data_IF_987168761570
#
_entry.id   IF_987168761570
#
_cell.length_a   1.000
_cell.length_b   1.000
_cell.length_c   1.000
_cell.angle_alpha   90.00
_cell.angle_beta   90.00
_cell.angle_gamma   90.00
#
_symmetry.space_group_name_H-M   'P 1'
#
loop_
_entity.id
_entity.type
_entity.pdbx_description
1 polymer ?
#
# COMPACT_ATOMS: atom_id res chain seq x y z
N UNK A 1 17.49 52.86 41.75
CA UNK A 1 17.48 53.46 40.53
C UNK A 1 17.04 52.25 39.17
N UNK A 2 16.19 52.70 38.62
CA UNK A 2 15.09 51.97 37.69
C UNK A 2 16.44 52.09 36.66
N UNK A 3 16.84 50.70 35.30
CA UNK A 3 17.00 51.11 34.15
C UNK A 3 16.35 51.89 33.35
N UNK A 4 16.79 53.09 32.47
CA UNK A 4 15.93 52.90 31.70
C UNK A 4 15.41 52.29 30.63
N UNK A 5 14.14 52.52 30.38
CA UNK A 5 12.96 51.72 29.49
C UNK A 5 13.55 51.36 28.23
N UNK A 6 14.64 52.36 27.79
CA UNK A 6 15.29 51.72 26.23
C UNK A 6 16.46 50.82 26.45
N UNK A 7 17.06 51.05 27.65
CA UNK A 7 17.99 49.80 27.93
C UNK A 7 17.45 48.31 27.95
N UNK A 8 16.09 48.52 28.66
CA UNK A 8 15.48 47.31 28.70
C UNK A 8 15.15 46.61 27.76
N UNK A 9 14.83 47.49 27.12
CA UNK A 9 14.22 46.98 25.58
C UNK A 9 15.59 46.25 24.69
N UNK A 10 16.10 46.68 24.85
CA UNK A 10 17.37 46.65 24.15
C UNK A 10 18.22 45.28 24.30
N UNK A 11 18.11 44.92 25.84
CA UNK A 11 18.47 43.85 26.88
C UNK A 11 18.03 42.77 26.33
N UNK A 12 16.20 43.24 25.91
CA UNK A 12 15.15 42.20 25.98
C UNK A 12 15.43 41.63 24.25
N UNK A 13 15.80 42.80 23.07
CA UNK A 13 15.93 42.34 21.93
C UNK A 13 17.62 41.77 21.73
N UNK A 14 18.58 41.98 22.76
CA UNK A 14 19.58 40.50 22.33
C UNK A 14 19.67 39.38 23.04
N UNK A 15 18.68 39.56 23.98
CA UNK A 15 18.28 37.97 24.39
C UNK A 15 17.63 37.17 23.76
N UNK A 16 16.89 37.72 22.78
CA UNK A 16 15.47 37.12 22.43
C UNK A 16 16.42 36.85 20.68
N UNK A 17 17.37 37.35 20.31
CA UNK A 17 18.61 36.82 19.01
C UNK A 17 19.21 36.35 19.69
N UNK A 18 19.90 35.89 20.73
CA UNK A 18 20.90 35.21 21.38
C UNK A 18 20.15 34.13 21.70
N UNK A 19 18.24 33.82 22.37
CA UNK A 19 17.85 32.81 22.49
C UNK A 19 17.04 32.35 20.81
N UNK A 20 17.43 33.06 20.13
CA UNK A 20 16.91 32.56 18.37
C UNK A 20 17.63 31.78 18.10
N UNK A 21 19.19 32.81 17.91
CA UNK A 21 20.21 31.92 17.31
C UNK A 21 20.75 30.99 18.25
N UNK A 22 20.90 30.13 19.54
CA UNK A 22 20.80 29.08 20.26
C UNK A 22 19.86 27.94 19.63
N UNK A 23 18.41 28.64 19.39
CA UNK A 23 17.54 27.74 19.03
C UNK A 23 17.64 27.03 17.68
N UNK A 24 18.50 28.15 16.84
CA UNK A 24 18.76 27.65 15.74
C UNK A 24 20.02 26.81 15.70
N UNK A 25 20.79 26.93 16.17
CA UNK A 25 21.75 26.24 16.21
C UNK A 25 21.83 24.77 17.04
N UNK A 26 20.60 24.53 18.04
CA UNK A 26 20.47 23.49 18.41
C UNK A 26 19.91 22.52 17.26
N UNK A 27 18.62 23.36 16.60
CA UNK A 27 17.94 22.67 15.69
C UNK A 27 18.58 22.69 14.57
N UNK A 28 19.67 22.85 14.15
CA UNK A 28 20.47 22.55 12.94
C UNK A 28 21.67 21.84 13.55
N UNK A 29 21.73 21.64 14.49
CA UNK A 29 22.74 20.20 14.89
C UNK A 29 22.00 18.95 15.41
N UNK A 30 20.57 19.23 15.21
CA UNK A 30 19.29 18.17 15.69
C UNK A 30 19.13 17.41 14.15
N UNK A 31 19.05 18.24 13.30
CA UNK A 31 18.61 17.93 12.36
C UNK A 31 20.33 17.61 11.77
N UNK A 32 21.36 16.96 11.77
CA UNK A 32 21.95 16.60 11.26
C UNK A 32 21.60 15.42 10.10
N UNK A 33 21.90 15.48 8.97
CA UNK A 33 21.80 14.41 8.07
C UNK A 33 21.66 13.22 8.38
N UNK A 34 20.43 12.18 8.06
CA UNK A 34 20.89 11.03 8.72
C UNK A 34 21.40 10.50 7.87
N UNK A 35 22.81 9.72 8.18
CA UNK A 35 23.23 9.14 7.24
C UNK A 35 21.72 7.52 7.27
N UNK A 36 21.68 8.22 5.78
CA UNK A 36 21.04 6.86 5.37
C UNK A 36 22.14 5.64 5.31
N UNK A 37 21.30 4.34 5.79
CA UNK A 37 22.27 3.12 6.12
C UNK A 37 23.33 3.35 4.73
N UNK A 38 24.68 3.01 4.93
CA UNK A 38 25.61 2.92 3.99
C UNK A 38 24.93 1.61 2.75
N UNK A 39 24.58 1.75 2.01
CA UNK A 39 24.41 0.93 1.52
C UNK A 39 25.69 0.20 0.49
N UNK A 40 26.63 -0.43 1.44
CA UNK A 40 27.75 -1.16 0.54
C UNK A 40 26.53 -1.69 -0.65
N UNK A 41 28.17 -1.12 -1.46
CA UNK A 41 27.53 -1.89 -3.11
C UNK A 41 27.01 -3.46 -2.85
N UNK A 42 25.86 -4.07 -2.53
CA UNK A 42 25.49 -5.13 -2.69
C UNK A 42 25.32 -5.80 -4.41
N UNK A 43 26.85 -5.95 -4.52
CA UNK A 43 27.17 -6.63 -6.10
C UNK A 43 25.59 -6.66 -6.53
N UNK A 44 25.66 -6.04 -7.68
CA UNK A 44 23.87 -6.62 -8.51
C UNK A 44 24.03 -7.38 -9.12
N UNK A 45 24.45 -8.87 -8.85
CA UNK A 45 24.55 -10.37 -9.63
C UNK A 45 23.48 -11.06 -8.89
N UNK A 46 22.67 -10.71 -8.30
CA UNK A 46 21.86 -11.52 -7.37
C UNK A 46 20.39 -11.37 -8.07
N UNK A 47 19.85 -10.10 -8.64
CA UNK A 47 18.35 -9.87 -8.97
C UNK A 47 18.62 -10.50 -10.42
N UNK A 48 19.16 -10.69 -11.10
CA UNK A 48 19.25 -11.64 -12.24
C UNK A 48 18.77 -12.98 -12.27
N UNK A 49 18.97 -13.42 -10.88
CA UNK A 49 18.80 -14.95 -10.47
C UNK A 49 17.22 -14.81 -10.11
N UNK A 50 16.64 -14.06 -9.93
CA UNK A 50 15.45 -14.32 -9.76
C UNK A 50 14.21 -13.76 -10.80
N UNK A 51 14.75 -13.27 -11.83
CA UNK A 51 13.88 -13.04 -12.76
C UNK A 51 14.27 -14.27 -13.75
N UNK A 52 13.37 -15.15 -14.25
CA UNK A 52 13.96 -15.86 -15.55
C UNK A 52 14.43 -14.88 -16.40
N UNK A 53 14.77 -15.72 -17.75
CA UNK A 53 15.56 -15.25 -18.62
C UNK A 53 14.33 -14.25 -19.44
N UNK A 54 14.99 -13.49 -20.32
CA UNK A 54 14.35 -12.73 -21.23
C UNK A 54 13.03 -12.92 -21.36
N UNK A 55 12.28 -12.09 -21.38
CA UNK A 55 10.97 -11.50 -22.29
C UNK A 55 11.34 -11.57 -23.49
N UNK A 56 10.36 -12.87 -24.59
CA UNK A 56 10.06 -12.90 -25.76
C UNK A 56 8.92 -11.93 -25.82
N UNK A 57 9.32 -11.24 -27.00
CA UNK A 57 8.29 -9.97 -27.60
C UNK A 57 6.97 -10.41 -27.91
N UNK A 58 6.71 -11.91 -28.01
CA UNK A 58 5.22 -12.58 -28.22
C UNK A 58 4.59 -12.23 -26.47
N UNK A 59 3.92 -11.57 -26.14
CA UNK A 59 2.32 -11.54 -25.14
C UNK A 59 2.27 -13.01 -25.27
N UNK A 60 2.42 -13.36 -23.57
CA UNK A 60 1.96 -15.08 -23.59
C UNK A 60 0.44 -15.44 -23.99
N UNK A 61 0.53 -16.17 -24.87
CA UNK A 61 -0.58 -16.83 -25.50
C UNK A 61 -1.21 -17.35 -24.17
N UNK A 62 -2.50 -16.73 -23.22
CA UNK A 62 -2.95 -17.22 -21.88
C UNK A 62 -4.19 -18.45 -22.39
N UNK A 63 -3.52 -19.70 -22.11
CA UNK A 63 -4.14 -20.70 -21.63
C UNK A 63 -5.58 -20.63 -20.85
N UNK A 64 -6.69 -21.28 -21.11
CA UNK A 64 -7.66 -21.01 -20.57
C UNK A 64 -7.91 -21.94 -19.46
N UNK A 65 -6.74 -22.68 -19.10
CA UNK A 65 -6.89 -23.68 -17.64
C UNK A 65 -5.36 -23.12 -17.05
N UNK A 66 -5.82 -23.21 -15.98
CA UNK A 66 -5.12 -23.02 -14.79
C UNK A 66 -3.65 -24.21 -14.91
N UNK A 67 -2.38 -24.17 -14.90
CA UNK A 67 -1.51 -25.45 -15.32
C UNK A 67 -1.25 -25.68 -13.80
N UNK A 68 -1.09 -24.80 -13.25
CA UNK A 68 -0.86 -25.24 -11.57
C UNK A 68 -1.73 -24.45 -10.92
N UNK A 69 -3.13 -24.84 -10.66
CA UNK A 69 -3.81 -24.45 -9.20
C UNK A 69 -3.13 -24.43 -7.96
N UNK A 70 -3.47 -23.27 -7.33
CA UNK A 70 -3.05 -22.77 -6.01
C UNK A 70 -3.30 -23.70 -5.47
N UNK A 71 -4.79 -24.09 -5.18
CA UNK A 71 -5.42 -25.34 -4.46
C UNK A 71 -4.93 -26.64 -4.47
N UNK A 72 -4.17 -27.03 -5.66
CA UNK A 72 -3.46 -28.41 -5.56
C UNK A 72 -2.29 -27.95 -4.73
N UNK A 73 -1.54 -27.32 -4.89
CA UNK A 73 -0.15 -26.72 -4.40
C UNK A 73 -0.17 -27.02 -2.76
N UNK A 74 -1.68 -26.21 -2.55
CA UNK A 74 -1.83 -25.74 -1.31
C UNK A 74 -2.26 -27.61 -0.50
N UNK A 75 -2.69 -28.01 -1.13
CA UNK A 75 -3.05 -29.08 -0.48
C UNK A 75 -2.29 -30.63 -0.82
N UNK A 76 -1.08 -30.50 -1.69
CA UNK A 76 0.21 -31.20 -1.51
C UNK A 76 1.28 -30.92 -0.26
N UNK A 77 0.71 -29.60 -0.35
CA UNK A 77 2.07 -29.50 0.84
C UNK A 77 1.52 -29.55 2.62
N UNK A 78 2.15 -30.44 3.30
CA UNK A 78 1.70 -30.89 4.68
C UNK A 78 1.15 -29.49 5.40
N UNK A 79 2.27 -28.11 5.67
CA UNK A 79 2.66 -27.75 5.85
C UNK A 79 1.41 -26.63 5.78
N UNK A 80 1.03 -26.35 4.22
CA UNK A 80 0.24 -25.42 3.98
C UNK A 80 -1.08 -25.77 3.79
N UNK A 81 -1.52 -27.03 3.76
CA UNK A 81 -2.96 -27.49 3.85
C UNK A 81 -3.59 -27.28 5.85
N UNK A 82 -2.75 -27.28 6.26
CA UNK A 82 -3.14 -27.30 7.49
C UNK A 82 -3.61 -25.24 8.07
N UNK A 83 -2.58 -24.65 6.76
CA UNK A 83 -2.69 -23.09 7.96
C UNK A 83 -3.79 -22.31 6.78
N UNK A 84 -4.29 -22.52 5.52
CA UNK A 84 -5.20 -22.21 4.32
C UNK A 84 -6.51 -22.56 4.55
N UNK A 85 -7.18 -21.52 5.04
CA UNK A 85 -8.77 -21.81 5.07
C UNK A 85 -9.09 -20.67 3.72
N UNK A 86 -9.54 -21.32 3.24
CA UNK A 86 -10.30 -20.70 1.56
C UNK A 86 -11.52 -20.35 2.26
N UNK A 87 -12.88 -20.90 2.97
CA UNK A 87 -13.67 -20.59 3.27
C UNK A 87 -14.21 -18.94 4.26
N UNK A 88 -12.78 -18.18 4.61
CA UNK A 88 -12.80 -16.69 5.55
C UNK A 88 -13.29 -15.91 4.78
N UNK A 89 -14.41 -15.26 4.75
CA UNK A 89 -14.29 -14.00 3.96
C UNK A 89 -13.67 -12.70 4.39
N UNK A 90 -12.96 -12.11 3.12
CA UNK A 90 -11.94 -11.53 2.59
C UNK A 90 -12.76 -10.31 2.73
N UNK A 91 -13.59 -10.07 2.77
CA UNK A 91 -14.00 -8.39 2.32
C UNK A 91 -15.34 -8.23 3.72
N UNK A 92 -15.24 -7.18 4.25
CA UNK A 92 -16.84 -7.12 4.92
C UNK A 92 -17.47 -6.07 4.12
N UNK A 93 -18.65 -6.54 4.21
CA UNK A 93 -19.90 -6.38 3.77
C UNK A 93 -21.21 -6.33 4.66
N UNK A 94 -22.07 -5.10 4.83
CA UNK A 94 -22.93 -4.82 5.13
C UNK A 94 -24.14 -6.24 5.43
N UNK A 95 -23.85 -7.13 4.84
CA UNK A 95 -24.56 -8.19 4.99
C UNK A 95 -23.63 -9.23 6.19
N UNK A 96 -22.76 -8.85 6.50
CA UNK A 96 -22.25 -9.72 7.71
C UNK A 96 -22.33 -8.65 8.90
N UNK A 97 -22.37 -8.00 8.96
CA UNK A 97 -22.87 -6.87 10.22
C UNK A 97 -24.03 -6.72 10.81
N UNK A 98 -23.72 -7.89 11.64
CA UNK A 98 -24.99 -8.32 12.80
C UNK A 98 -24.19 -7.58 14.44
N UNK A 99 -25.38 -7.90 15.37
CA UNK A 99 -24.93 -7.14 16.86
C UNK A 99 -24.16 -8.37 17.22
N UNK A 100 -23.99 -9.48 16.91
CA UNK A 100 -22.60 -10.59 17.46
C UNK A 100 -21.33 -10.21 17.09
N UNK A 101 -21.31 -9.83 15.65
CA UNK A 101 -20.17 -9.45 15.01
C UNK A 101 -19.68 -8.24 15.71
N UNK A 102 -20.43 -7.27 15.91
CA UNK A 102 -20.34 -5.91 16.70
C UNK A 102 -19.68 -6.15 17.90
N UNK A 103 -20.55 -6.91 19.01
CA UNK A 103 -20.28 -7.38 20.33
C UNK A 103 -18.70 -8.01 20.63
N UNK A 104 -18.41 -9.00 19.58
CA UNK A 104 -17.08 -9.25 19.20
C UNK A 104 -16.09 -8.72 18.56
N UNK A 105 -16.15 -7.93 17.92
CA UNK A 105 -14.92 -7.29 17.60
C UNK A 105 -14.98 -5.68 18.41
N UNK A 106 -15.59 -5.55 18.81
CA UNK A 106 -15.48 -4.23 19.93
C UNK A 106 -14.26 -4.57 20.82
N UNK A 107 -14.19 -6.19 21.46
CA UNK A 107 -13.02 -6.08 21.94
C UNK A 107 -11.79 -6.24 21.89
N UNK A 108 -11.40 -5.59 20.47
CA UNK A 108 -10.08 -6.08 19.75
C UNK A 108 -9.90 -4.74 19.05
N UNK A 109 -8.70 -3.90 19.28
CA UNK A 109 -8.71 -2.81 18.14
C UNK A 109 -8.27 -2.92 17.19
N UNK A 110 -8.37 -1.68 16.26
CA UNK A 110 -8.14 -1.93 14.85
C UNK A 110 -6.46 -2.29 14.65
N UNK A 111 -6.25 -3.27 13.79
CA UNK A 111 -6.97 -3.44 12.22
C UNK A 111 -8.18 -4.22 12.66
N UNK A 112 -7.99 -5.47 14.28
CA UNK A 112 -8.39 -6.47 14.04
C UNK A 112 -9.60 -6.38 14.70
N UNK A 113 -10.26 -5.20 15.09
CA UNK A 113 -11.94 -5.03 15.28
C UNK A 113 -11.88 -2.88 15.60
N UNK A 114 -12.96 -2.96 16.31
CA UNK A 114 -13.86 -1.75 16.54
C UNK A 114 -13.47 -1.30 18.04
N UNK A 115 -12.93 -1.77 18.83
CA UNK A 115 -12.92 -1.32 20.17
C UNK A 115 -12.11 0.34 20.38
N UNK A 116 -13.21 0.58 20.86
CA UNK A 116 -13.44 2.28 20.99
C UNK A 116 -13.61 3.11 19.75
N UNK A 117 -14.47 2.60 18.84
CA UNK A 117 -14.81 3.60 17.54
C UNK A 117 -16.00 3.67 17.51
N UNK A 118 -16.36 4.51 17.17
CA UNK A 118 -18.01 4.85 17.07
C UNK A 118 -19.04 4.05 16.29
N UNK A 119 -20.09 3.27 16.99
CA UNK A 119 -20.67 2.64 16.18
C UNK A 119 -21.23 3.14 15.01
N UNK A 120 -21.77 4.69 15.18
CA UNK A 120 -22.76 5.19 14.31
C UNK A 120 -21.80 5.53 12.57
N UNK A 121 -20.64 5.81 12.86
CA UNK A 121 -19.53 5.67 11.77
C UNK A 121 -19.08 4.10 11.16
N UNK A 122 -19.30 3.27 12.24
CA UNK A 122 -19.14 1.76 11.38
C UNK A 122 -20.62 1.18 10.58
N UNK A 123 -21.87 1.43 11.25
CA UNK A 123 -23.27 1.37 10.97
C UNK A 123 -23.10 1.98 9.69
N UNK A 124 -23.07 3.54 9.38
CA UNK A 124 -22.95 4.25 8.15
C UNK A 124 -22.41 4.11 7.28
N UNK A 125 -21.17 3.48 7.80
CA UNK A 125 -20.13 2.96 6.38
C UNK A 125 -20.71 1.91 6.02
N UNK A 126 -20.97 0.80 6.80
CA UNK A 126 -21.18 -0.74 6.49
C UNK A 126 -22.77 -0.51 5.69
N UNK A 127 -23.84 0.33 5.81
CA UNK A 127 -25.26 0.35 5.21
C UNK A 127 -24.51 0.66 4.27
N UNK A 128 -23.55 1.17 3.32
CA UNK A 128 -23.29 1.33 2.07
C UNK A 128 -22.77 0.52 1.38
N UNK A 129 -22.17 -0.94 1.79
CA UNK A 129 -21.60 -1.86 1.58
C UNK A 129 -22.83 -2.81 1.53
N UNK A 130 -24.30 -3.13 1.15
CA UNK A 130 -25.37 -3.70 1.49
C UNK A 130 -25.41 -4.39 0.55
N UNK A 131 -25.00 -4.34 -0.86
CA UNK A 131 -24.90 -5.06 -2.38
C UNK A 131 -24.24 -6.23 -2.30
N UNK A 132 -24.64 -7.06 -2.83
CA UNK A 132 -23.66 -8.91 -2.89
C UNK A 132 -22.08 -8.15 -3.49
N UNK A 133 -22.48 -7.65 -4.61
CA UNK A 133 -21.12 -7.11 -5.23
C UNK A 133 -19.74 -6.92 -3.93
N UNK A 134 -20.43 -5.67 -2.81
CA UNK A 134 -19.17 -5.61 -1.68
C UNK A 134 -18.56 -6.54 -1.12
N UNK A 135 -18.93 -8.25 -0.94
CA UNK A 135 -19.03 -8.88 -0.66
C UNK A 135 -17.99 -10.15 -1.42
N UNK A 136 -17.42 -9.84 -2.67
CA UNK A 136 -16.41 -9.77 -4.22
C UNK A 136 -15.81 -9.45 -4.91
N UNK A 137 -14.19 -9.38 -4.82
CA UNK A 137 -13.64 -8.64 -5.94
C UNK A 137 -14.06 -8.77 -7.06
N UNK A 138 -14.01 -9.86 -7.43
CA UNK A 138 -14.46 -10.72 -8.91
C UNK A 138 -15.45 -10.65 -9.43
N UNK A 139 -16.63 -9.96 -8.46
CA UNK A 139 -18.19 -10.18 -9.41
C UNK A 139 -18.52 -8.98 -10.35
N UNK A 140 -18.02 -7.80 -9.72
CA UNK A 140 -18.24 -6.58 -10.55
C UNK A 140 -17.88 -6.10 -12.23
N UNK A 141 -16.80 -7.16 -12.83
CA UNK A 141 -16.63 -6.70 -14.03
C UNK A 141 -17.58 -7.21 -15.04
N UNK A 142 -18.63 -7.97 -14.97
CA UNK A 142 -20.00 -7.85 -15.73
C UNK A 142 -19.27 -9.06 -17.24
N UNK A 143 -18.43 -9.75 -17.15
CA UNK A 143 -17.63 -10.46 -17.81
C UNK A 143 -17.52 -11.96 -17.00
N UNK A 144 -17.50 -13.02 -17.73
CA UNK A 144 -17.93 -14.64 -16.98
C UNK A 144 -16.68 -14.57 -16.95
N UNK A 145 -16.19 -15.15 -15.24
CA UNK A 145 -14.71 -15.49 -15.46
C UNK A 145 -14.09 -16.35 -16.32
N UNK A 146 -12.80 -16.20 -16.46
CA UNK A 146 -12.16 -17.11 -16.92
C UNK A 146 -11.83 -18.00 -16.05
N UNK A 147 -11.89 -19.39 -16.82
CA UNK A 147 -12.01 -20.48 -16.79
C UNK A 147 -10.41 -20.77 -15.42
N UNK A 148 -9.39 -19.70 -15.48
CA UNK A 148 -8.18 -19.92 -15.05
C UNK A 148 -8.10 -18.10 -14.85
N UNK A 149 -7.99 -17.48 -13.05
CA UNK A 149 -7.75 -16.14 -12.46
C UNK A 149 -6.61 -16.22 -12.54
N UNK A 150 -5.57 -14.82 -13.00
CA UNK A 150 -3.92 -14.88 -12.70
C UNK A 150 -4.10 -13.66 -12.54
N UNK A 151 -3.49 -13.00 -11.04
CA UNK A 151 -2.69 -11.88 -10.86
C UNK A 151 -1.64 -11.77 -10.28
N UNK A 152 -0.99 -10.80 -10.66
CA UNK A 152 0.28 -9.97 -9.93
C UNK A 152 -0.12 -9.28 -9.10
N UNK A 153 0.58 -9.08 -7.98
CA UNK A 153 0.57 -7.99 -6.69
C UNK A 153 1.90 -7.38 -6.57
N UNK A 154 1.88 -6.08 -6.86
CA UNK A 154 3.35 -5.63 -6.87
C UNK A 154 3.41 -4.74 -5.65
N UNK A 155 4.76 -5.34 -4.93
CA UNK A 155 5.25 -3.98 -3.87
C UNK A 155 5.80 -3.13 -4.38
N UNK A 156 6.78 -2.39 -3.59
CA UNK A 156 7.52 -0.89 -4.20
C UNK A 156 8.49 -1.27 -3.78
N UNK A 157 9.19 -2.76 -3.65
CA UNK A 157 10.41 -3.06 -3.23
C UNK A 157 11.64 -2.31 -4.81
N UNK A 158 12.93 -1.82 -4.08
CA UNK A 158 13.87 -1.39 -5.59
C UNK A 158 14.03 -2.68 -6.18
N UNK A 159 14.05 -3.85 -5.82
CA UNK A 159 14.60 -4.94 -6.72
C UNK A 159 13.68 -5.08 -8.25
N UNK A 160 12.60 -3.81 -8.47
CA UNK A 160 11.81 -3.64 -9.70
C UNK A 160 13.02 -2.76 -10.19
N UNK A 161 13.07 -1.87 -10.21
CA UNK A 161 14.16 -1.17 -10.90
C UNK A 161 15.07 -1.46 -11.80
N UNK A 162 14.76 -1.20 -13.08
CA UNK A 162 15.76 -2.00 -14.01
C UNK A 162 15.30 -3.24 -14.19
N UNK A 163 14.38 -3.96 -13.63
CA UNK A 163 14.04 -5.28 -14.42
C UNK A 163 13.07 -5.45 -15.22
N UNK A 164 12.75 -4.53 -16.00
CA UNK A 164 12.16 -4.86 -17.41
C UNK A 164 10.53 -5.69 -17.25
N UNK A 165 10.23 -5.93 -15.97
CA UNK A 165 9.45 -6.88 -15.44
C UNK A 165 7.75 -6.29 -16.01
N UNK A 166 7.33 -4.92 -16.45
CA UNK A 166 6.01 -4.42 -16.54
C UNK A 166 5.15 -5.24 -17.83
N UNK A 167 5.75 -5.87 -18.87
CA UNK A 167 5.07 -6.43 -19.58
C UNK A 167 4.66 -7.49 -19.23
N UNK A 168 5.82 -8.46 -18.04
CA UNK A 168 5.25 -10.04 -17.63
C UNK A 168 4.25 -9.30 -16.44
N UNK A 169 4.05 -8.21 -15.45
CA UNK A 169 2.89 -7.91 -15.10
C UNK A 169 1.55 -7.54 -15.09
N UNK A 170 1.63 -7.12 -16.49
CA UNK A 170 0.46 -6.32 -17.42
C UNK A 170 -0.31 -7.18 -17.82
N UNK A 171 0.75 -8.62 -18.23
CA UNK A 171 0.19 -9.55 -18.59
C UNK A 171 -0.85 -10.61 -17.40
N UNK A 172 -1.36 -10.29 -16.93
CA UNK A 172 -1.70 -10.60 -15.85
C UNK A 172 -3.33 -10.21 -15.68
N UNK A 173 -4.15 -11.17 -15.49
CA UNK A 173 -5.85 -10.62 -15.29
C UNK A 173 -6.26 -10.01 -14.68
N UNK A 174 -5.69 -9.40 -13.40
CA UNK A 174 -5.62 -8.56 -12.41
C UNK A 174 -4.09 -8.10 -11.80
N UNK A 175 -3.78 -7.02 -11.74
CA UNK A 175 -2.54 -6.68 -10.85
C UNK A 175 -3.63 -5.47 -9.81
N UNK A 176 -2.82 -6.24 -8.62
CA UNK A 176 -2.84 -5.29 -7.20
C UNK A 176 -1.98 -4.45 -6.94
N UNK A 177 -1.73 -3.26 -6.65
CA UNK A 177 -0.80 -2.26 -5.63
C UNK A 177 -0.88 -1.98 -4.66
N UNK A 178 -0.31 -0.97 -3.77
CA UNK A 178 -0.62 -0.65 -2.80
C UNK A 178 0.74 0.24 -2.63
N UNK A 179 0.69 1.13 -1.45
CA UNK A 179 0.93 2.64 -0.57
C UNK A 179 1.49 3.51 -2.10
N UNK A 180 2.68 3.72 -1.59
CA UNK A 180 3.39 4.00 -2.39
C UNK A 180 3.95 3.98 -4.18
N UNK A 181 2.62 3.06 -4.89
CA UNK A 181 3.00 2.68 -6.44
C UNK A 181 2.96 3.87 -7.13
N UNK A 182 3.78 4.37 -7.52
CA UNK A 182 5.00 4.90 -8.40
C UNK A 182 4.54 4.14 -9.73
N UNK A 183 3.92 4.44 -11.05
CA UNK A 183 4.00 4.24 -12.33
C UNK A 183 4.64 5.18 -12.91
N UNK A 184 4.55 6.40 -13.11
CA UNK A 184 4.85 6.89 -14.09
C UNK A 184 6.53 7.09 -13.77
N UNK A 185 7.27 6.82 -15.14
CA UNK A 185 8.81 6.94 -15.37
C UNK A 185 9.10 5.52 -15.22
N UNK A 186 8.02 5.12 -14.86
CA UNK A 186 8.54 2.95 -14.25
C UNK A 186 7.61 2.22 -14.71
N UNK A 187 7.54 1.98 -15.73
CA UNK A 187 6.41 1.40 -16.63
C UNK A 187 7.10 0.44 -16.75
N UNK A 188 8.43 0.18 -17.88
CA UNK A 188 8.81 -0.80 -18.19
C UNK A 188 9.48 -1.61 -16.97
N UNK A 189 9.19 -1.36 -15.86
CA UNK A 189 9.31 -2.28 -14.63
C UNK A 189 8.48 -2.64 -14.17
N UNK A 190 7.46 -1.98 -13.19
CA UNK A 190 6.19 -2.23 -12.44
C UNK A 190 4.67 -2.35 -13.65
N UNK A 191 5.07 -1.71 -14.79
CA UNK A 191 3.83 -1.89 -16.03
C UNK A 191 2.59 -0.42 -15.56
N UNK A 192 1.61 -0.74 -16.25
CA UNK A 192 0.57 0.51 -16.16
C UNK A 192 -0.86 -0.28 -15.86
N UNK A 193 -0.95 -1.31 -15.93
CA UNK A 193 -2.17 -2.05 -15.53
C UNK A 193 -2.39 -1.88 -13.69
N UNK A 194 -3.61 -1.41 -13.45
CA UNK A 194 -3.69 -1.78 -11.76
C UNK A 194 -5.36 -1.74 -11.90
N UNK A 195 -6.15 -3.17 -11.32
CA UNK A 195 -7.04 -3.95 -10.87
C UNK A 195 -7.45 -3.07 -9.82
N UNK A 196 -6.61 -3.52 -8.27
CA UNK A 196 -7.19 -3.37 -7.36
C UNK A 196 -5.99 -2.14 -6.95
N UNK A 197 -6.61 -1.20 -5.91
CA UNK A 197 -5.10 -0.42 -5.18
C UNK A 197 -5.60 -0.03 -3.51
N UNK A 198 -4.76 -1.08 -2.44
CA UNK A 198 -4.82 -1.30 -1.41
C UNK A 198 -4.29 -0.16 -0.31
N UNK A 199 -4.96 0.42 0.32
CA UNK A 199 -3.93 1.26 1.37
C UNK A 199 -4.77 1.35 3.00
N UNK A 200 -3.91 1.47 3.76
CA UNK A 200 -4.69 2.77 4.69
C UNK A 200 -4.26 4.24 4.13
N UNK A 201 -5.33 5.20 4.73
CA UNK A 201 -5.91 6.16 4.62
C UNK A 201 -4.14 6.62 4.83
N UNK A 202 -3.72 6.88 6.36
CA UNK A 202 -2.28 7.42 6.88
C UNK A 202 -1.26 7.08 5.94
N UNK A 203 -0.73 5.67 5.64
CA UNK A 203 -0.24 5.35 4.39
C UNK A 203 -0.14 5.90 2.79
N UNK A 204 -1.58 5.98 2.51
CA UNK A 204 -1.68 6.84 1.34
C UNK A 204 -1.24 8.74 1.51
N UNK A 205 -1.69 8.83 2.02
CA UNK A 205 -1.49 10.30 2.26
C UNK A 205 0.19 10.76 2.55
N UNK A 206 0.82 10.01 3.62
CA UNK A 206 2.06 9.74 3.70
C UNK A 206 2.90 9.44 2.48
N UNK A 207 2.56 8.53 1.29
CA UNK A 207 2.91 8.91 0.24
C UNK A 207 3.21 9.68 -0.70
N UNK A 208 1.67 10.09 -1.51
CA UNK A 208 1.37 11.12 -1.67
C UNK A 208 2.16 12.07 -1.44
N UNK A 209 3.17 12.73 0.06
CA UNK A 209 3.46 13.51 0.25
C UNK A 209 5.33 13.21 0.05
N UNK A 210 5.58 12.31 0.74
CA UNK A 210 6.94 11.96 0.90
C UNK A 210 7.61 11.19 -0.35
N UNK A 211 6.59 11.16 -1.47
CA UNK A 211 7.31 10.29 -2.99
C UNK A 211 6.65 11.28 -4.09
N UNK A 212 6.03 12.53 -3.31
CA UNK A 212 5.35 13.65 -4.76
C UNK A 212 6.40 13.85 -6.01
N UNK A 213 8.01 14.68 -5.26
CA UNK A 213 8.74 14.36 -6.14
C UNK A 213 10.01 13.41 -7.09
N UNK A 214 9.35 12.10 -6.33
CA UNK A 214 9.77 10.82 -7.16
C UNK A 214 8.48 10.47 -8.61
N UNK A 215 7.24 11.33 -8.60
CA UNK A 215 6.61 11.08 -9.50
C UNK A 215 4.87 10.14 -9.10
N UNK A 216 4.95 10.10 -7.68
CA UNK A 216 3.51 9.61 -6.75
C UNK A 216 2.56 11.07 -6.48
N UNK A 217 1.83 11.90 -7.54
CA UNK A 217 0.98 12.74 -7.68
C UNK A 217 -0.35 12.31 -7.41
N UNK A 218 -0.43 11.46 -8.01
CA UNK A 218 -1.98 10.58 -7.20
C UNK A 218 -1.59 9.06 -7.15
N UNK A 219 -2.92 8.94 -6.44
CA UNK A 219 -3.54 7.17 -6.65
C UNK A 219 -3.61 6.85 -7.92
N UNK A 220 -3.27 5.44 -8.34
CA UNK A 220 -3.64 5.14 -9.69
C UNK A 220 -5.31 5.12 -9.68
N UNK A 221 -5.88 5.54 -11.15
CA UNK A 221 -7.18 5.31 -11.31
C UNK A 221 -7.61 4.75 -12.48
N UNK A 222 -9.04 4.47 -12.91
CA UNK A 222 -8.67 3.50 -13.77
C UNK A 222 -10.51 3.51 -14.08
N UNK A 223 -10.95 2.97 -15.13
CA UNK A 223 -12.76 2.60 -14.81
C UNK A 223 -12.67 1.22 -14.49
N UNK A 224 -11.73 0.40 -15.02
CA UNK A 224 -12.51 -0.72 -14.02
C UNK A 224 -11.55 -1.15 -12.09
N UNK A 225 -10.94 0.09 -11.73
CA UNK A 225 -10.26 -0.24 -10.48
C UNK A 225 -11.27 0.24 -9.33
N UNK A 226 -10.51 -0.78 -8.22
CA UNK A 226 -11.01 -1.33 -7.23
C UNK A 226 -10.26 -0.62 -6.16
N UNK A 227 -10.71 0.00 -5.51
CA UNK A 227 -10.33 0.47 -4.15
C UNK A 227 -10.80 -0.28 -2.37
N UNK A 228 -9.37 -0.54 -1.92
CA UNK A 228 -9.49 -1.71 -1.00
C UNK A 228 -8.91 -1.13 -0.13
N UNK A 229 -9.51 -0.67 1.09
CA UNK A 229 -9.66 0.04 2.49
C UNK A 229 -9.01 -1.09 3.10
N UNK A 230 -7.81 -0.99 4.34
CA UNK A 230 -7.48 -1.57 4.79
C UNK A 230 -8.20 -0.87 6.82
N UNK A 231 -9.00 -1.23 7.44
CA UNK A 231 -9.65 -1.02 8.05
C UNK A 231 -8.98 -0.75 9.63
#
# INVERSE_FOLDING_TARGET
MGLPRSQLLWLLLLLAAACSGILFTLYSSAVGPYPGPRSGARNATSSRAFFGHKASNAGPRKSAHCQHPLYQAIQKHPRFRTLFDLSIPVLLSGALFTQELWDRLSQHKAPYGWQGLSRQAINSTLSLLNGSESSRLYAASGKPPSKCIRCAVVGNGGILNGSRQGLNIDAHDYVFRLNGAVIKGFEKDVGTKTSFYGFTVNTMKNSLISYRHFGFTSVPQGQDLHYIFIP
#
